data_IF_232389974352
#
_entry.id   IF_232389974352
#
_cell.length_a   1.000
_cell.length_b   1.000
_cell.length_c   1.000
_cell.angle_alpha   90.00
_cell.angle_beta   90.00
_cell.angle_gamma   90.00
#
_symmetry.space_group_name_H-M   'P 1'
#
loop_
_entity.id
_entity.type
_entity.pdbx_description
1 polymer ?
#
# COMPACT_ATOMS: atom_id res chain seq x y z
N UNK A 1 -25.11 -28.61 -15.33
CA UNK A 1 -23.55 -28.87 -15.85
C UNK A 1 -23.03 -28.22 -14.80
N UNK A 2 -21.68 -28.34 -14.95
CA UNK A 2 -20.57 -28.49 -13.84
C UNK A 2 -19.68 -27.42 -14.07
N UNK A 3 -19.92 -26.24 -13.27
CA UNK A 3 -18.59 -25.00 -13.15
C UNK A 3 -17.75 -25.53 -12.34
N UNK A 4 -16.52 -25.80 -13.40
CA UNK A 4 -15.30 -26.83 -12.74
C UNK A 4 -14.52 -25.22 -12.16
N UNK A 5 -14.81 -25.72 -11.35
CA UNK A 5 -13.34 -24.67 -10.40
C UNK A 5 -12.30 -23.86 -10.78
N UNK A 6 -12.44 -22.89 -10.86
CA UNK A 6 -11.29 -21.72 -11.10
C UNK A 6 -10.55 -21.86 -9.66
N UNK A 7 -9.64 -22.70 -9.61
CA UNK A 7 -8.39 -22.73 -8.58
C UNK A 7 -7.42 -22.01 -8.84
N UNK A 8 -8.00 -20.95 -8.39
CA UNK A 8 -7.01 -19.92 -8.44
C UNK A 8 -6.12 -19.60 -6.62
N UNK A 9 -4.94 -20.27 -6.44
CA UNK A 9 -4.86 -20.96 -5.11
C UNK A 9 -3.99 -19.27 -4.43
N UNK A 10 -5.04 -19.06 -3.61
CA UNK A 10 -4.30 -18.15 -2.61
C UNK A 10 -2.86 -18.67 -1.96
N UNK A 11 -2.08 -18.39 -2.17
CA UNK A 11 -0.71 -18.89 -1.47
C UNK A 11 -0.42 -18.72 0.06
N UNK A 12 -0.34 -19.68 0.79
CA UNK A 12 -0.04 -19.81 2.08
C UNK A 12 1.10 -20.83 1.93
N UNK A 13 2.01 -20.33 2.98
CA UNK A 13 3.34 -21.24 3.62
C UNK A 13 3.19 -22.05 5.40
N UNK A 14 3.36 -22.69 5.37
CA UNK A 14 3.34 -23.42 6.93
C UNK A 14 5.11 -23.14 7.16
N UNK A 15 4.86 -22.92 8.32
CA UNK A 15 6.42 -22.37 9.18
C UNK A 15 7.49 -23.36 9.08
N UNK A 16 7.26 -25.08 8.67
CA UNK A 16 8.03 -25.77 7.89
C UNK A 16 8.80 -25.25 6.94
N UNK A 17 7.60 -24.96 5.87
CA UNK A 17 8.30 -24.42 4.51
C UNK A 17 8.85 -23.08 4.58
N UNK A 18 8.24 -22.16 5.08
CA UNK A 18 9.65 -21.55 5.75
C UNK A 18 10.77 -21.31 6.26
N UNK A 19 10.60 -22.05 7.11
CA UNK A 19 12.11 -22.52 7.60
C UNK A 19 12.53 -23.05 6.90
N UNK A 20 12.24 -23.82 6.22
CA UNK A 20 13.69 -24.78 5.09
C UNK A 20 14.11 -23.59 4.04
N UNK A 21 12.68 -22.99 3.31
CA UNK A 21 13.43 -21.25 2.52
C UNK A 21 14.21 -20.69 3.49
N UNK A 22 13.97 -20.32 4.71
CA UNK A 22 15.28 -19.19 5.27
C UNK A 22 16.37 -20.06 5.18
N UNK A 23 16.57 -20.90 5.31
CA UNK A 23 17.78 -22.23 5.56
C UNK A 23 17.85 -21.74 7.27
N UNK A 24 16.86 -21.85 7.82
CA UNK A 24 16.83 -22.22 9.60
C UNK A 24 15.81 -23.08 10.36
N UNK A 25 16.06 -23.29 11.08
CA UNK A 25 15.30 -24.45 12.17
C UNK A 25 13.98 -23.69 12.39
N UNK A 26 12.78 -24.43 12.23
CA UNK A 26 11.57 -23.78 12.67
C UNK A 26 11.52 -23.36 14.32
N UNK A 27 12.13 -23.53 15.06
CA UNK A 27 12.30 -23.05 16.35
C UNK A 27 12.67 -21.24 16.17
N UNK A 28 13.52 -21.02 15.36
CA UNK A 28 14.08 -20.18 14.81
C UNK A 28 13.41 -18.76 14.63
N UNK A 29 11.93 -19.29 13.96
CA UNK A 29 11.21 -18.48 13.47
C UNK A 29 10.36 -18.38 14.48
N UNK A 30 9.56 -19.31 14.93
CA UNK A 30 9.02 -18.77 16.60
C UNK A 30 9.69 -18.16 17.62
N UNK A 31 11.11 -18.21 17.62
CA UNK A 31 11.59 -17.11 18.56
C UNK A 31 12.12 -16.11 17.98
N UNK A 32 11.87 -15.49 16.50
CA UNK A 32 11.61 -14.44 15.97
C UNK A 32 10.44 -13.68 16.16
N UNK A 33 9.27 -14.48 16.29
CA UNK A 33 8.20 -13.96 17.19
C UNK A 33 7.87 -13.67 18.46
N UNK A 34 8.75 -14.56 19.21
CA UNK A 34 8.49 -14.48 20.39
C UNK A 34 9.54 -13.06 20.83
N UNK A 35 10.46 -12.93 19.98
CA UNK A 35 10.93 -11.12 20.42
C UNK A 35 10.41 -10.31 20.07
N UNK A 36 9.19 -10.60 19.08
CA UNK A 36 8.49 -8.84 18.61
C UNK A 36 8.94 -9.02 18.07
N UNK A 37 9.17 -9.33 16.84
CA UNK A 37 10.46 -9.02 15.18
C UNK A 37 8.93 -9.08 13.91
N UNK A 38 8.02 -9.78 14.48
CA UNK A 38 6.82 -9.63 13.93
C UNK A 38 5.82 -11.11 14.10
N UNK A 39 4.30 -10.82 14.21
CA UNK A 39 3.28 -11.55 14.57
C UNK A 39 2.80 -12.71 13.35
N UNK A 40 2.97 -14.48 13.56
CA UNK A 40 2.97 -14.95 12.48
C UNK A 40 1.06 -14.82 12.70
N UNK A 41 0.32 -14.60 11.32
CA UNK A 41 -1.06 -15.37 11.15
C UNK A 41 -1.66 -16.50 11.63
N UNK A 42 -2.68 -16.96 11.64
CA UNK A 42 -3.33 -18.08 12.28
C UNK A 42 -4.22 -18.67 11.51
N UNK A 43 -4.09 -20.32 10.57
CA UNK A 43 -5.21 -20.63 10.05
C UNK A 43 -6.58 -20.82 10.74
N UNK A 44 -7.46 -21.36 10.14
CA UNK A 44 -8.82 -21.05 10.77
C UNK A 44 -8.69 -22.82 11.77
N UNK A 45 -7.73 -23.62 11.24
CA UNK A 45 -6.94 -24.55 12.65
C UNK A 45 -6.24 -24.33 13.22
N UNK A 46 -5.69 -22.96 13.79
CA UNK A 46 -4.44 -22.27 14.53
C UNK A 46 -3.47 -22.75 14.16
N UNK A 47 -3.26 -23.06 12.94
CA UNK A 47 -1.67 -23.20 12.72
C UNK A 47 -1.18 -21.67 12.12
N UNK A 48 0.09 -21.80 12.25
CA UNK A 48 0.96 -20.32 11.71
C UNK A 48 1.06 -20.84 10.12
N UNK A 49 0.44 -19.38 9.53
CA UNK A 49 0.69 -19.75 8.12
C UNK A 49 1.16 -18.19 8.08
N UNK A 50 2.22 -17.89 6.73
CA UNK A 50 2.87 -17.06 6.43
C UNK A 50 2.44 -16.56 4.74
N UNK A 51 2.23 -15.69 4.88
CA UNK A 51 2.14 -14.68 2.98
C UNK A 51 3.33 -15.27 2.97
N UNK A 52 3.48 -14.45 1.43
CA UNK A 52 4.69 -13.84 0.87
C UNK A 52 5.72 -12.70 1.18
N UNK A 53 4.24 -11.90 1.66
CA UNK A 53 4.78 -10.51 2.61
C UNK A 53 5.69 -10.98 3.79
N UNK A 54 5.08 -11.77 4.43
CA UNK A 54 5.77 -12.50 6.00
C UNK A 54 6.99 -13.07 5.56
N UNK A 55 7.28 -13.66 4.31
CA UNK A 55 8.62 -13.92 4.11
C UNK A 55 9.34 -13.86 3.78
N UNK A 56 8.95 -12.31 2.65
CA UNK A 56 10.27 -11.36 2.76
C UNK A 56 10.65 -10.49 3.93
N UNK A 57 9.94 -10.53 5.11
CA UNK A 57 10.40 -9.78 6.04
C UNK A 57 10.73 -10.46 6.98
N UNK A 58 10.83 -11.89 6.64
CA UNK A 58 11.32 -12.89 7.42
C UNK A 58 12.62 -13.04 6.90
N UNK A 59 13.02 -12.77 5.42
CA UNK A 59 14.27 -12.64 5.19
C UNK A 59 15.17 -11.40 5.22
N UNK A 60 14.88 -10.13 5.75
CA UNK A 60 14.95 -9.34 6.50
C UNK A 60 15.39 -9.81 7.51
N UNK A 61 14.30 -9.98 8.48
CA UNK A 61 15.05 -10.15 10.00
C UNK A 61 16.08 -11.45 10.02
N UNK A 62 15.87 -12.53 8.86
CA UNK A 62 17.10 -13.22 8.69
C UNK A 62 18.25 -12.47 8.68
N UNK A 63 18.63 -11.67 7.43
CA UNK A 63 19.68 -10.68 7.30
C UNK A 63 19.99 -9.67 8.57
N UNK A 64 19.23 -9.19 9.35
CA UNK A 64 19.63 -8.46 10.48
C UNK A 64 20.13 -9.33 11.79
N UNK A 65 19.50 -10.28 12.06
CA UNK A 65 19.44 -11.49 13.56
C UNK A 65 21.18 -12.11 13.28
N UNK A 66 21.06 -12.87 12.11
CA UNK A 66 21.85 -14.06 11.87
C UNK A 66 23.18 -13.32 10.78
N UNK A 67 23.22 -13.25 9.74
CA UNK A 67 23.79 -12.55 9.03
C UNK A 67 25.14 -11.25 9.09
N UNK A 68 24.20 -10.11 9.64
CA UNK A 68 24.39 -9.13 10.50
C UNK A 68 24.83 -9.07 11.61
N UNK A 69 24.24 -10.33 12.97
CA UNK A 69 24.49 -10.45 13.95
C UNK A 69 23.93 -9.30 14.85
N UNK A 70 22.73 -8.28 14.33
CA UNK A 70 22.44 -7.07 15.33
C UNK A 70 21.47 -7.60 16.65
N UNK A 71 21.94 -6.81 17.43
CA UNK A 71 20.94 -7.19 18.55
C UNK A 71 19.44 -6.14 18.45
N UNK A 72 18.72 -7.39 19.50
CA UNK A 72 17.28 -7.76 19.26
C UNK A 72 16.69 -5.61 19.23
N UNK A 73 16.88 -4.92 19.83
CA UNK A 73 16.20 -2.94 19.85
C UNK A 73 16.61 -2.60 18.57
N UNK A 74 17.96 -3.25 17.45
CA UNK A 74 18.49 -2.37 16.66
C UNK A 74 17.57 -3.12 15.76
N UNK A 75 17.17 -4.35 15.51
CA UNK A 75 16.59 -4.96 14.52
C UNK A 75 15.21 -4.52 14.68
N UNK A 76 14.53 -3.75 15.72
CA UNK A 76 12.87 -3.22 16.04
C UNK A 76 13.30 -2.47 15.16
N UNK A 77 14.12 -1.62 15.65
CA UNK A 77 14.02 -0.16 14.90
C UNK A 77 13.82 -0.38 13.65
N UNK A 78 14.86 -0.75 12.77
CA UNK A 78 14.60 -1.08 11.39
C UNK A 78 14.03 -1.21 10.66
N UNK A 79 13.20 -2.22 11.11
CA UNK A 79 12.27 -2.66 10.48
C UNK A 79 11.25 -1.26 11.32
N UNK A 80 10.89 -0.91 12.28
CA UNK A 80 9.86 0.20 12.20
C UNK A 80 9.97 1.28 11.26
N UNK A 81 11.31 1.78 10.61
CA UNK A 81 11.69 2.71 10.17
C UNK A 81 10.99 2.61 8.77
N UNK A 82 11.31 1.04 8.02
CA UNK A 82 11.12 0.79 6.94
C UNK A 82 9.11 0.29 6.52
N UNK A 83 8.98 0.09 7.63
CA UNK A 83 7.36 -0.07 7.81
C UNK A 83 6.67 1.48 7.54
N UNK A 84 5.53 1.50 7.13
CA UNK A 84 4.81 2.88 7.09
C UNK A 84 3.73 2.89 7.80
N UNK A 85 3.58 1.88 8.86
CA UNK A 85 2.71 1.82 9.88
C UNK A 85 3.67 2.42 11.93
N UNK A 86 2.75 3.36 11.84
CA UNK A 86 3.31 4.01 12.96
C UNK A 86 3.10 3.40 14.24
N UNK A 87 3.93 3.17 15.27
CA UNK A 87 3.67 2.52 16.76
C UNK A 87 2.21 2.94 17.26
N UNK A 88 1.58 1.53 17.32
CA UNK A 88 0.43 1.20 17.93
C UNK A 88 0.48 1.80 19.57
N UNK A 89 -0.47 2.99 19.95
CA UNK A 89 -0.41 3.81 21.03
C UNK A 89 -1.44 3.46 21.55
N UNK A 90 -1.89 2.60 23.33
CA UNK A 90 -3.56 2.41 23.14
C UNK A 90 -3.93 0.93 22.78
N UNK A 91 -4.49 -0.07 24.05
CA UNK A 91 -4.66 -1.57 23.73
C UNK A 91 -6.06 -1.09 22.92
N UNK A 92 -6.16 -1.60 22.11
CA UNK A 92 -7.33 -2.16 21.38
C UNK A 92 -7.30 -3.46 20.58
N UNK A 93 -7.55 -5.09 20.98
CA UNK A 93 -7.40 -5.99 19.79
C UNK A 93 -8.28 -5.26 19.28
N UNK A 94 -8.01 -5.67 18.06
CA UNK A 94 -8.80 -6.02 17.18
C UNK A 94 -7.73 -6.02 15.82
N UNK A 95 -7.64 -7.50 15.68
CA UNK A 95 -7.06 -8.28 14.44
C UNK A 95 -8.27 -9.17 14.36
N UNK A 96 -9.25 -8.62 13.80
CA UNK A 96 -10.93 -8.92 13.26
C UNK A 96 -10.18 -10.47 12.68
N UNK A 97 -10.39 -11.49 12.72
CA UNK A 97 -10.61 -12.52 11.88
C UNK A 97 -10.38 -12.66 10.46
N UNK A 98 -9.88 -11.46 9.77
CA UNK A 98 -10.16 -11.90 8.41
C UNK A 98 -8.77 -12.69 7.73
N UNK A 99 -8.75 -13.66 6.90
CA UNK A 99 -8.12 -13.96 5.86
C UNK A 99 -6.91 -13.35 6.26
N UNK A 100 -5.78 -13.53 5.82
CA UNK A 100 -4.81 -12.94 5.73
C UNK A 100 -4.84 -12.66 3.97
N UNK A 101 -4.21 -10.91 3.48
CA UNK A 101 -4.22 -11.19 2.38
C UNK A 101 -3.16 -11.97 1.81
N UNK A 102 -3.71 -13.10 0.89
CA UNK A 102 -2.98 -13.82 0.08
C UNK A 102 -3.10 -13.72 -1.54
N UNK A 103 -2.08 -12.85 -2.14
CA UNK A 103 -1.92 -12.88 -3.47
C UNK A 103 -2.32 -13.77 -3.82
N UNK A 104 -3.19 -14.00 -5.14
CA UNK A 104 -2.73 -14.89 -6.23
C UNK A 104 -2.08 -14.66 -7.09
N UNK A 105 -1.33 -16.08 -7.80
CA UNK A 105 -0.66 -16.00 -8.46
C UNK A 105 -0.74 -15.45 -10.08
N UNK A 106 -0.05 -14.31 -10.73
CA UNK A 106 -1.00 -14.71 -12.19
C UNK A 106 0.30 -15.38 -13.19
N UNK A 107 -0.51 -16.59 -13.86
CA UNK A 107 -0.25 -17.32 -14.75
C UNK A 107 0.62 -16.59 -15.98
N UNK A 108 -0.54 -15.84 -16.26
CA UNK A 108 0.02 -15.29 -17.63
C UNK A 108 1.60 -14.19 -17.96
N UNK A 109 1.70 -13.67 -16.73
CA UNK A 109 2.91 -12.78 -16.51
C UNK A 109 3.94 -13.42 -16.85
N UNK A 110 4.11 -14.93 -16.35
CA UNK A 110 5.28 -15.69 -16.49
C UNK A 110 4.92 -16.10 -18.12
N UNK A 111 4.25 -16.25 -18.80
CA UNK A 111 4.42 -16.34 -20.51
C UNK A 111 4.41 -15.64 -21.30
N UNK A 112 4.32 -14.22 -20.76
CA UNK A 112 4.19 -12.79 -21.00
C UNK A 112 6.29 -12.75 -20.81
N UNK A 113 6.68 -13.00 -19.87
CA UNK A 113 8.36 -12.65 -20.00
C UNK A 113 9.18 -13.61 -20.49
N UNK A 114 8.07 -14.99 -20.73
CA UNK A 114 8.86 -16.19 -21.58
C UNK A 114 8.78 -15.93 -23.15
N UNK A 115 7.75 -15.15 -23.22
CA UNK A 115 7.54 -14.78 -24.91
C UNK A 115 7.99 -13.98 -25.18
N UNK A 116 8.48 -12.24 -24.27
CA UNK A 116 9.31 -11.33 -24.33
C UNK A 116 11.03 -11.74 -24.49
N UNK A 117 11.46 -12.80 -23.95
CA UNK A 117 12.46 -13.47 -24.39
C UNK A 117 12.76 -14.21 -25.77
N UNK A 118 11.93 -14.28 -26.49
CA UNK A 118 11.16 -15.52 -27.50
C UNK A 118 12.25 -16.94 -27.06
N UNK A 119 11.67 -17.37 -25.70
CA UNK A 119 12.11 -18.67 -25.36
C UNK A 119 10.74 -19.24 -25.44
N UNK A 120 11.81 -21.20 -25.80
CA UNK A 120 10.36 -22.25 -25.74
C UNK A 120 10.13 -22.57 -24.15
N UNK A 121 8.80 -23.08 -23.67
CA UNK A 121 8.66 -23.84 -22.49
C UNK A 121 9.94 -24.62 -22.09
N UNK A 122 10.55 -25.59 -23.46
CA UNK A 122 11.72 -26.78 -23.09
C UNK A 122 12.89 -25.91 -22.40
N UNK A 123 13.24 -24.65 -23.13
CA UNK A 123 14.44 -23.81 -22.68
C UNK A 123 14.36 -23.43 -21.45
N UNK A 124 13.24 -22.74 -21.00
CA UNK A 124 12.89 -22.47 -19.67
C UNK A 124 12.33 -23.39 -18.53
N UNK A 125 12.08 -24.46 -18.87
CA UNK A 125 11.87 -25.97 -18.04
C UNK A 125 13.23 -26.36 -17.68
N UNK A 126 13.76 -26.52 -18.70
CA UNK A 126 15.44 -27.13 -18.42
C UNK A 126 16.23 -25.64 -17.35
N UNK A 127 16.15 -24.80 -17.98
CA UNK A 127 17.28 -23.88 -17.15
C UNK A 127 16.41 -23.62 -15.50
N UNK A 128 15.31 -23.99 -15.36
CA UNK A 128 14.85 -23.76 -14.03
C UNK A 128 14.69 -25.21 -13.25
N UNK A 129 15.06 -26.55 -14.29
CA UNK A 129 14.64 -27.91 -13.66
C UNK A 129 13.61 -28.03 -12.81
N UNK A 130 12.55 -27.97 -14.31
CA UNK A 130 11.49 -28.33 -13.74
C UNK A 130 10.98 -29.06 -15.21
N UNK A 131 9.93 -29.76 -15.14
CA UNK A 131 8.99 -30.35 -16.36
C UNK A 131 8.45 -29.48 -17.35
N UNK A 132 8.76 -29.50 -18.77
CA UNK A 132 8.09 -28.46 -19.58
C UNK A 132 6.42 -28.54 -19.24
N UNK A 133 5.40 -29.52 -18.79
CA UNK A 133 4.09 -30.00 -18.63
C UNK A 133 4.01 -28.92 -16.97
N UNK A 134 4.42 -28.88 -16.71
CA UNK A 134 4.67 -27.97 -15.36
C UNK A 134 4.74 -27.15 -15.37
N UNK A 135 5.63 -26.14 -15.76
CA UNK A 135 5.72 -24.90 -16.50
C UNK A 135 4.50 -24.43 -17.23
N UNK A 136 4.18 -25.34 -18.13
CA UNK A 136 2.58 -24.69 -18.74
C UNK A 136 1.74 -24.83 -17.92
N UNK A 137 1.31 -25.65 -16.83
CA UNK A 137 0.29 -25.62 -16.06
C UNK A 137 0.77 -24.51 -15.07
N UNK A 138 1.90 -24.20 -14.73
CA UNK A 138 2.51 -22.38 -13.89
C UNK A 138 1.56 -21.32 -14.96
N UNK A 139 2.30 -21.26 -16.32
CA UNK A 139 2.21 -20.35 -17.19
C UNK A 139 0.62 -20.21 -17.28
N UNK A 140 -0.38 -21.21 -17.13
CA UNK A 140 -1.73 -21.65 -16.99
C UNK A 140 -2.45 -21.30 -15.53
N UNK A 141 -1.97 -20.59 -15.13
CA UNK A 141 -2.37 -20.62 -13.06
C UNK A 141 -2.89 -21.62 -12.86
N UNK A 142 -2.37 -23.17 -13.78
CA UNK A 142 -3.62 -24.37 -12.76
C UNK A 142 -1.91 -25.44 -12.22
N UNK A 143 -1.06 -24.25 -11.55
CA UNK A 143 -0.09 -25.29 -10.50
C UNK A 143 -0.67 -24.43 -9.17
N UNK A 144 -0.42 -25.93 -8.55
CA UNK A 144 0.34 -25.51 -7.24
C UNK A 144 1.48 -25.47 -7.50
N UNK A 145 2.04 -24.32 -6.92
CA UNK A 145 3.98 -23.89 -6.90
C UNK A 145 4.42 -23.94 -5.55
N UNK A 146 5.60 -24.34 -5.35
CA UNK A 146 6.45 -24.25 -4.21
C UNK A 146 7.00 -22.83 -3.85
N UNK A 147 7.08 -22.07 -3.37
CA UNK A 147 8.06 -21.45 -2.95
C UNK A 147 9.14 -21.53 -4.05
N UNK A 148 9.93 -21.97 -3.16
CA UNK A 148 11.52 -22.61 -4.13
C UNK A 148 11.22 -22.60 -5.78
N UNK A 149 10.27 -22.67 -6.05
CA UNK A 149 10.15 -23.31 -8.02
C UNK A 149 9.89 -21.42 -8.33
N UNK A 150 9.00 -20.95 -7.02
CA UNK A 150 8.50 -19.44 -7.73
C UNK A 150 9.98 -18.39 -7.75
N UNK A 151 10.66 -18.77 -6.51
CA UNK A 151 11.75 -17.64 -6.50
C UNK A 151 13.08 -18.72 -7.65
N UNK A 152 13.14 -19.53 -7.86
CA UNK A 152 13.93 -19.79 -9.04
C UNK A 152 13.80 -19.27 -10.42
N UNK A 153 11.95 -19.43 -10.77
CA UNK A 153 11.82 -18.95 -12.06
C UNK A 153 11.92 -17.37 -12.28
N UNK A 154 11.65 -16.49 -10.96
CA UNK A 154 11.59 -15.04 -10.76
C UNK A 154 13.26 -15.01 -10.75
N UNK A 155 14.16 -15.22 -10.29
CA UNK A 155 15.69 -14.71 -10.81
C UNK A 155 16.02 -15.19 -11.56
N UNK A 156 15.21 -16.46 -12.39
CA UNK A 156 15.66 -16.33 -14.15
C UNK A 156 15.06 -15.08 -15.11
N UNK A 157 14.15 -14.31 -14.23
CA UNK A 157 13.89 -13.61 -15.45
C UNK A 157 14.19 -12.20 -14.63
N UNK A 158 14.86 -12.11 -13.29
CA UNK A 158 15.46 -11.38 -12.84
C UNK A 158 14.60 -10.35 -12.22
N UNK A 159 13.45 -11.09 -11.88
CA UNK A 159 12.59 -10.50 -11.12
C UNK A 159 12.26 -10.33 -9.67
N UNK A 160 11.33 -10.25 -8.71
CA UNK A 160 11.20 -10.71 -7.67
C UNK A 160 10.06 -11.50 -7.61
N UNK A 161 9.81 -12.25 -6.82
CA UNK A 161 8.76 -13.40 -6.61
C UNK A 161 7.43 -12.22 -6.95
N UNK A 162 7.31 -11.30 -6.28
CA UNK A 162 6.24 -10.50 -5.78
C UNK A 162 5.33 -9.96 -7.29
N UNK A 163 6.33 -9.65 -8.22
CA UNK A 163 6.30 -9.02 -9.64
C UNK A 163 5.29 -10.18 -10.17
N UNK A 164 5.26 -10.78 -10.12
CA UNK A 164 4.10 -11.87 -10.62
C UNK A 164 3.02 -12.12 -9.99
N UNK A 165 2.37 -11.44 -9.00
CA UNK A 165 1.49 -11.73 -8.14
C UNK A 165 0.25 -10.76 -8.58
N UNK A 166 -0.57 -10.56 -8.57
CA UNK A 166 -1.81 -9.31 -8.19
C UNK A 166 -1.57 -8.37 -7.65
N UNK A 167 -1.56 -7.13 -7.68
CA UNK A 167 -1.13 -6.37 -6.65
C UNK A 167 -2.22 -6.14 -5.75
N UNK A 168 -1.79 -5.93 -4.51
CA UNK A 168 -2.78 -6.03 -3.64
C UNK A 168 -3.79 -4.97 -3.41
N UNK A 169 -5.00 -5.43 -3.75
CA UNK A 169 -6.15 -4.35 -3.31
C UNK A 169 -5.94 -4.19 -2.26
N UNK A 170 -5.45 -3.55 -1.72
CA UNK A 170 -5.13 -2.76 -0.50
C UNK A 170 -7.46 -2.10 -0.71
N UNK A 171 -7.74 -2.69 0.55
CA UNK A 171 -9.24 -1.95 0.39
C UNK A 171 -8.92 -0.23 0.74
N UNK A 172 -8.41 0.28 -0.62
CA UNK A 172 -8.34 1.73 -0.59
C UNK A 172 -9.72 2.38 -0.57
N UNK A 173 -10.52 2.04 -0.10
CA UNK A 173 -11.98 3.20 0.11
C UNK A 173 -11.82 3.37 1.90
N UNK A 174 -11.42 3.06 2.51
CA UNK A 174 -11.03 3.60 3.80
C UNK A 174 -10.08 4.26 3.93
N UNK A 175 -9.74 5.49 4.35
CA UNK A 175 -8.43 6.31 4.73
C UNK A 175 -8.92 6.91 6.21
N UNK A 176 -8.63 5.97 7.44
CA UNK A 176 -8.45 6.40 8.10
C UNK A 176 -8.01 7.61 9.15
N UNK A 177 -8.97 8.37 9.94
CA UNK A 177 -8.42 9.41 10.84
C UNK A 177 -6.95 9.53 10.76
N UNK A 178 -6.16 10.34 10.51
CA UNK A 178 -4.84 10.78 10.33
C UNK A 178 -4.00 9.66 10.11
N UNK A 179 -4.70 8.38 8.59
CA UNK A 179 -3.39 7.90 8.21
C UNK A 179 -3.71 8.33 6.54
N UNK A 180 -4.04 9.18 6.38
CA UNK A 180 -3.96 10.11 5.18
C UNK A 180 -2.25 10.07 5.07
N UNK A 181 -2.09 9.93 3.49
CA UNK A 181 -1.24 10.36 2.96
C UNK A 181 -0.53 11.46 3.08
N UNK A 182 0.42 12.59 3.68
CA UNK A 182 1.07 13.79 3.92
C UNK A 182 1.38 14.34 2.37
N UNK A 183 0.50 15.47 2.13
CA UNK A 183 0.61 16.27 0.85
C UNK A 183 1.81 17.08 0.91
N UNK A 184 3.30 17.48 0.50
CA UNK A 184 3.30 18.94 0.66
C UNK A 184 2.92 19.90 -0.55
N UNK A 185 2.53 20.73 0.66
CA UNK A 185 1.95 22.10 -0.21
C UNK A 185 2.73 23.13 -0.57
N UNK A 186 4.15 22.77 -0.27
CA UNK A 186 5.33 24.28 -0.39
C UNK A 186 4.75 25.59 0.45
N UNK A 187 3.77 25.55 0.89
CA UNK A 187 3.31 26.68 1.58
C UNK A 187 3.32 26.84 3.13
N UNK A 188 4.58 28.38 3.77
CA UNK A 188 4.59 27.55 4.99
C UNK A 188 3.53 28.00 5.87
N UNK A 189 3.41 27.24 6.84
CA UNK A 189 2.14 27.31 7.82
C UNK A 189 0.78 26.36 7.16
N UNK A 190 1.01 25.36 6.05
CA UNK A 190 0.08 25.27 5.77
C UNK A 190 0.03 23.65 5.76
N UNK A 191 -0.34 22.54 5.93
CA UNK A 191 -0.42 21.26 5.64
C UNK A 191 -1.56 20.19 5.59
N UNK A 192 -1.14 19.06 4.62
CA UNK A 192 -2.22 18.81 3.65
C UNK A 192 -2.31 17.43 3.95
N UNK A 193 -3.50 16.97 3.95
CA UNK A 193 -3.42 15.10 4.15
C UNK A 193 -4.47 14.94 2.94
N UNK A 194 -3.85 13.77 2.18
CA UNK A 194 -5.22 13.07 0.87
C UNK A 194 -6.12 12.13 1.90
N UNK A 195 -7.40 12.38 1.54
CA UNK A 195 -8.35 11.89 1.75
C UNK A 195 -8.80 10.58 1.54
N UNK A 196 -7.98 10.15 0.25
CA UNK A 196 -8.13 8.88 -0.54
C UNK A 196 -6.46 8.02 -0.38
N UNK A 197 -6.97 7.10 -0.70
CA UNK A 197 -5.33 6.20 -0.80
C UNK A 197 -5.33 5.21 -2.42
N UNK A 198 -6.43 5.54 -2.77
CA UNK A 198 -6.43 4.80 -4.57
C UNK A 198 -5.66 6.08 -5.56
N UNK A 199 -4.92 5.25 -6.84
CA UNK A 199 -4.15 6.08 -7.51
C UNK A 199 -4.67 6.04 -8.85
N UNK A 200 -5.82 5.76 -8.90
CA UNK A 200 -6.61 6.23 -10.33
C UNK A 200 -7.91 6.86 -9.86
N UNK A 201 -7.95 8.39 -9.90
CA UNK A 201 -9.08 9.20 -9.48
C UNK A 201 -9.49 10.39 -10.34
N UNK A 202 -10.59 10.80 -10.51
CA UNK A 202 -11.29 11.91 -11.28
C UNK A 202 -10.91 13.28 -9.69
N UNK A 203 -11.89 12.49 -8.38
CA UNK A 203 -11.93 13.15 -7.40
C UNK A 203 -10.89 13.49 -6.31
N UNK A 204 -10.60 14.66 -5.89
CA UNK A 204 -8.97 14.62 -5.02
C UNK A 204 -8.99 15.69 -3.88
N UNK A 205 -10.07 14.97 -2.62
CA UNK A 205 -10.20 15.62 -1.55
C UNK A 205 -8.90 15.50 -1.00
N UNK A 206 -9.10 16.40 -0.19
CA UNK A 206 -7.81 16.95 1.01
C UNK A 206 -8.45 17.65 1.77
N UNK A 207 -7.91 17.45 3.49
CA UNK A 207 -7.89 17.92 4.17
C UNK A 207 -6.37 18.82 4.48
N UNK A 208 -7.04 20.04 4.44
CA UNK A 208 -6.48 21.44 4.82
C UNK A 208 -6.63 21.51 5.76
N UNK A 209 -5.28 21.86 6.99
CA UNK A 209 -4.46 22.42 8.42
C UNK A 209 -4.14 23.79 7.83
N UNK A 210 -4.39 25.14 7.96
CA UNK A 210 -3.80 26.11 7.66
C UNK A 210 -4.02 27.23 9.14
N UNK A 211 -2.47 27.27 9.05
CA UNK A 211 -2.32 28.07 10.11
C UNK A 211 -3.07 29.67 10.01
N UNK A 212 -2.69 30.31 11.74
CA UNK A 212 -3.79 31.90 11.20
C UNK A 212 -2.38 32.63 10.90
N UNK A 213 -3.19 33.60 9.69
CA UNK A 213 -2.53 34.35 8.63
C UNK A 213 -1.88 33.54 7.01
N UNK A 214 -1.79 32.20 7.46
CA UNK A 214 -1.23 31.17 6.26
C UNK A 214 -2.16 31.10 5.16
N UNK A 215 -1.63 31.06 4.26
CA UNK A 215 -2.57 30.90 2.97
C UNK A 215 -1.90 31.06 1.36
N UNK A 216 -2.81 30.80 0.05
CA UNK A 216 -2.23 30.94 -1.03
C UNK A 216 -2.99 32.51 -1.03
N UNK A 217 -1.83 33.53 -1.44
CA UNK A 217 -2.33 35.12 -1.15
C UNK A 217 -1.73 35.12 -3.01
N UNK A 218 -1.08 34.86 -3.64
CA UNK A 218 -0.99 34.48 -4.87
C UNK A 218 -2.02 33.60 -5.92
N UNK A 219 -3.01 35.00 -6.44
CA UNK A 219 -4.27 33.89 -7.31
C UNK A 219 -3.73 33.26 -8.64
N UNK A 220 -4.26 32.18 -8.40
CA UNK A 220 -4.25 30.76 -9.46
C UNK A 220 -5.79 30.73 -9.93
N UNK A 221 -5.39 29.64 -11.52
CA UNK A 221 -6.82 29.41 -12.04
C UNK A 221 -6.08 28.11 -12.41
N UNK A 222 -7.31 27.07 -12.44
CA UNK A 222 -6.90 25.48 -13.52
C UNK A 222 -8.01 25.43 -13.96
N UNK A 223 -7.61 24.16 -14.36
CA UNK A 223 -9.52 23.83 -15.18
C UNK A 223 -9.34 22.69 -14.34
N UNK A 224 -11.21 22.71 -14.01
CA UNK A 224 -11.60 21.66 -13.04
C UNK A 224 -12.81 22.81 -11.97
N UNK A 225 -13.01 21.96 -11.24
CA UNK A 225 -14.21 21.95 -10.28
C UNK A 225 -13.69 22.18 -8.86
N UNK A 226 -13.95 23.11 -8.06
CA UNK A 226 -13.93 23.32 -6.10
C UNK A 226 -14.80 22.95 -5.64
N UNK A 227 -14.77 22.49 -4.30
CA UNK A 227 -15.65 22.33 -3.13
C UNK A 227 -15.06 22.29 -1.76
N UNK A 228 -15.56 23.33 -1.05
CA UNK A 228 -14.99 24.18 0.03
C UNK A 228 -15.71 23.03 1.14
N UNK A 229 -15.30 22.91 2.12
CA UNK A 229 -16.54 22.63 3.25
C UNK A 229 -15.87 23.11 4.94
N UNK A 230 -15.43 24.07 5.46
CA UNK A 230 -15.15 24.03 6.33
C UNK A 230 -15.15 23.51 7.89
N UNK A 231 -14.46 22.83 8.29
CA UNK A 231 -14.56 21.81 9.10
C UNK A 231 -14.54 22.45 10.42
N UNK A 232 -13.69 23.46 10.71
CA UNK A 232 -13.51 23.76 11.81
C UNK A 232 -12.90 25.33 11.73
N UNK A 233 -13.10 26.74 11.93
CA UNK A 233 -11.97 27.86 12.47
C UNK A 233 -12.58 29.02 11.09
N UNK A 234 -11.81 29.57 10.53
CA UNK A 234 -11.92 30.48 9.80
C UNK A 234 -11.24 30.21 8.30
N UNK A 235 -11.95 30.60 7.67
CA UNK A 235 -11.09 30.53 6.08
C UNK A 235 -11.95 31.86 5.09
N UNK A 236 -11.28 32.30 4.50
CA UNK A 236 -11.32 33.32 3.84
C UNK A 236 -11.26 32.53 2.38
N UNK A 237 -11.73 33.02 1.02
CA UNK A 237 -11.82 32.57 -0.32
C UNK A 237 -12.08 34.16 -0.91
N UNK A 238 -11.37 34.14 -2.00
CA UNK A 238 -11.37 35.42 -2.76
C UNK A 238 -11.09 35.09 -4.36
N UNK A 239 -12.23 35.54 -5.09
CA UNK A 239 -12.02 35.24 -6.38
C UNK A 239 -12.40 36.40 -6.87
N UNK A 240 -12.02 35.94 -8.34
CA UNK A 240 -11.81 37.59 -9.11
C UNK A 240 -11.14 38.18 -8.89
N UNK A 241 -10.10 38.16 -7.92
CA UNK A 241 -9.48 39.41 -7.21
C UNK A 241 -10.17 40.54 -5.78
N UNK A 242 -11.43 40.74 -6.10
CA UNK A 242 -12.61 41.36 -5.75
C UNK A 242 -13.63 40.53 -4.59
N UNK A 243 -13.67 39.45 -4.87
CA UNK A 243 -14.95 38.78 -4.03
C UNK A 243 -14.81 38.24 -3.05
N UNK A 244 -14.93 38.71 -1.78
CA UNK A 244 -14.15 38.20 -0.31
C UNK A 244 -15.44 37.32 0.05
N UNK A 245 -15.22 35.73 0.27
CA UNK A 245 -16.53 35.50 0.81
C UNK A 245 -15.25 35.02 2.33
N UNK A 246 -15.89 35.44 3.92
CA UNK A 246 -15.91 34.78 4.85
C UNK A 246 -16.04 33.48 4.84
N UNK A 247 -15.91 32.83 5.57
CA UNK A 247 -16.30 31.19 5.91
C UNK A 247 -16.23 31.10 7.00
N UNK A 248 -17.20 30.27 7.82
CA UNK A 248 -17.17 29.46 9.25
C UNK A 248 -17.34 28.23 9.33
N UNK A 249 -17.25 27.93 10.59
CA UNK A 249 -17.15 26.20 10.42
C UNK A 249 -18.99 26.09 10.07
N UNK A 250 -18.80 24.66 9.43
CA UNK A 250 -20.08 24.74 8.31
C UNK A 250 -21.08 25.02 7.08
N UNK A 251 -19.82 26.32 6.79
CA UNK A 251 -20.03 26.49 5.28
C UNK A 251 -19.34 26.33 4.37
N UNK A 252 -19.93 26.28 3.24
CA UNK A 252 -19.29 25.04 1.97
C UNK A 252 -19.33 26.64 0.74
N UNK A 253 -18.64 26.00 0.03
CA UNK A 253 -18.22 26.86 -1.44
C UNK A 253 -18.04 26.10 -2.45
N UNK A 254 -18.82 26.58 -3.55
CA UNK A 254 -18.06 25.63 -4.58
C UNK A 254 -18.07 26.78 -5.96
N UNK A 255 -17.07 26.44 -6.45
CA UNK A 255 -16.85 27.33 -7.35
C UNK A 255 -15.90 26.56 -8.73
N UNK A 256 -15.88 27.25 -10.28
CA UNK A 256 -15.14 26.46 -11.40
C UNK A 256 -13.42 26.82 -10.68
N UNK A 257 -12.64 26.12 -11.18
CA UNK A 257 -11.14 26.06 -10.90
C UNK A 257 -10.53 27.49 -12.04
N UNK A 258 -11.67 27.24 -13.24
CA UNK A 258 -11.25 28.61 -13.83
C UNK A 258 -11.66 29.92 -13.88
N UNK A 259 -12.17 30.47 -12.49
CA UNK A 259 -11.97 31.62 -11.62
C UNK A 259 -10.69 31.84 -10.83
N UNK A 260 -10.54 32.73 -11.49
CA UNK A 260 -9.40 32.95 -10.29
C UNK A 260 -9.41 33.23 -8.63
N UNK A 261 -9.14 32.74 -8.29
CA UNK A 261 -8.98 32.09 -6.55
C UNK A 261 -7.82 32.39 -6.11
N UNK A 262 -7.75 33.01 -4.66
CA UNK A 262 -7.10 33.11 -3.77
C UNK A 262 -7.61 32.78 -2.33
N UNK A 263 -6.57 32.13 -1.49
CA UNK A 263 -7.46 32.27 0.05
C UNK A 263 -6.42 31.86 1.13
N UNK A 264 -6.93 32.52 2.59
CA UNK A 264 -6.28 32.15 3.52
C UNK A 264 -7.07 32.06 5.26
N UNK A 265 -5.98 31.55 5.92
CA UNK A 265 -7.08 31.60 7.40
C UNK A 265 -6.50 33.26 8.00
N UNK A 266 -7.98 34.01 8.41
CA UNK A 266 -7.97 35.21 8.64
C UNK A 266 -7.89 35.37 10.73
N UNK A 267 -8.33 34.17 10.63
CA UNK A 267 -8.51 33.78 11.90
C UNK A 267 -7.27 33.58 13.37
N UNK A 268 -7.97 33.28 14.10
CA UNK A 268 -6.59 32.95 15.47
C UNK A 268 -6.45 31.71 15.69
N UNK A 269 -6.54 30.68 15.24
CA UNK A 269 -6.37 29.12 15.35
C UNK A 269 -6.49 28.91 13.94
N UNK A 270 -5.82 27.23 13.90
CA UNK A 270 -5.86 26.78 12.64
C UNK A 270 -7.46 26.19 12.34
N UNK A 271 -7.01 26.52 10.91
CA UNK A 271 -8.33 26.18 9.85
C UNK A 271 -8.57 24.88 9.75
N UNK A 272 -9.81 23.91 9.54
CA UNK A 272 -9.55 22.99 8.99
C UNK A 272 -10.62 22.91 7.63
N UNK A 273 -9.93 22.74 6.58
CA UNK A 273 -10.89 22.67 5.31
C UNK A 273 -10.91 21.64 4.77
N UNK A 274 -11.95 21.03 4.52
CA UNK A 274 -12.43 19.72 3.36
C UNK A 274 -12.42 20.39 2.23
N UNK A 275 -10.84 20.28 1.11
CA UNK A 275 -11.19 20.65 -0.25
C UNK A 275 -11.26 19.60 -0.70
N UNK A 276 -12.22 19.61 -1.96
CA UNK A 276 -12.77 18.80 -2.74
C UNK A 276 -12.44 19.36 -4.18
N UNK A 277 -10.91 19.12 -5.43
CA UNK A 277 -10.86 19.75 -6.25
C UNK A 277 -11.04 18.21 -7.58
N UNK A 278 -12.16 18.04 -8.53
CA UNK A 278 -11.83 17.29 -9.58
C UNK A 278 -11.26 18.58 -10.97
N UNK A 279 -10.27 17.63 -11.98
CA UNK A 279 -9.84 17.87 -13.40
C UNK A 279 -11.36 17.67 -14.06
N UNK A 280 -11.86 18.32 -14.81
CA UNK A 280 -12.51 18.54 -15.70
C UNK A 280 -12.16 18.52 -16.84
N UNK A 281 -12.09 16.75 -17.70
CA UNK A 281 -11.73 16.70 -18.82
C UNK A 281 -12.52 16.89 -19.64
N UNK A 282 -12.66 17.63 -20.89
CA UNK A 282 -13.65 17.76 -21.99
C UNK A 282 -13.00 16.82 -23.07
#
# INVERSE_FOLDING_TARGET
>A
MTNKSENNAELFFSINEVAKLLGVVPATVRNWEKQGFFIAKRSSNTYRIYSLEDIETLKKIKQYSIDDKMGSKAIKSLLMTQSTLPPLIGGIDIYDAATPPSRKLIGSKWKLYRDKLALTLEEVAKQVGISTSYLSKIENGQANISYEILERLAAFYGESVLHFFEPEEENRNLVEKGTGEPVQSGIPGVTLESLISQKEYVLFPMMFYVEPGAGAPETHQHHGEEFIYVVCGNFRVTLNHTDVYEMYTGDSMYFKSTEFHSWMNPGKKTAQVLWVHSPVER
#
